data_IF_920830992276
#
_entry.id   IF_920830992276
#
_cell.length_a   1.000
_cell.length_b   1.000
_cell.length_c   1.000
_cell.angle_alpha   90.00
_cell.angle_beta   90.00
_cell.angle_gamma   90.00
#
_symmetry.space_group_name_H-M   'P 1'
#
loop_
_entity.id
_entity.type
_entity.pdbx_description
1 polymer ?
#
# COMPACT_ATOMS: atom_id res chain seq x y z
N UNK A 1 3.91 -18.57 7.85
CA UNK A 1 2.34 -18.02 6.87
C UNK A 1 2.64 -17.57 5.68
N UNK A 2 2.86 -18.39 4.69
CA UNK A 2 2.88 -17.76 3.43
C UNK A 2 2.65 -16.65 2.71
N UNK A 3 2.64 -15.47 1.39
CA UNK A 3 2.28 -14.43 1.21
C UNK A 3 1.12 -14.54 0.42
N UNK A 4 0.16 -14.26 0.22
CA UNK A 4 -1.43 -14.42 -0.13
C UNK A 4 -0.74 -14.36 -1.91
N UNK A 5 0.08 -12.89 -1.95
CA UNK A 5 0.02 -12.64 -3.48
C UNK A 5 1.46 -13.71 -4.00
N UNK A 6 1.38 -14.64 -4.91
CA UNK A 6 2.44 -15.45 -5.74
C UNK A 6 3.59 -14.42 -6.20
N UNK A 7 3.13 -13.34 -7.18
CA UNK A 7 4.40 -12.64 -7.48
C UNK A 7 4.37 -11.45 -6.79
N UNK A 8 4.88 -10.54 -7.61
CA UNK A 8 5.48 -9.38 -7.05
C UNK A 8 4.49 -8.23 -7.26
N UNK A 9 3.90 -7.24 -6.69
CA UNK A 9 3.45 -6.08 -7.18
C UNK A 9 4.00 -5.33 -8.85
N UNK A 10 3.74 -5.36 -9.99
CA UNK A 10 3.95 -5.25 -11.04
C UNK A 10 4.42 -3.65 -10.94
N UNK A 11 4.29 -2.45 -9.97
CA UNK A 11 5.00 -1.40 -9.80
C UNK A 11 6.07 -1.53 -8.51
N UNK A 12 6.50 -2.65 -8.21
CA UNK A 12 7.13 -3.18 -6.86
C UNK A 12 8.71 -2.57 -7.17
N UNK A 13 8.89 -1.86 -6.25
CA UNK A 13 10.49 -0.71 -6.28
C UNK A 13 10.40 0.28 -7.35
N UNK A 14 9.37 0.58 -7.52
CA UNK A 14 8.84 1.73 -8.39
C UNK A 14 8.14 2.90 -7.43
N UNK A 15 8.70 4.59 -8.07
CA UNK A 15 7.99 5.50 -7.32
C UNK A 15 6.80 5.85 -8.16
N UNK A 16 5.42 6.40 -7.48
CA UNK A 16 4.58 7.01 -8.22
C UNK A 16 4.08 7.86 -7.19
N UNK A 17 3.80 9.38 -8.16
CA UNK A 17 3.06 10.33 -7.46
C UNK A 17 1.69 10.33 -6.70
N UNK A 18 1.48 10.12 -6.01
CA UNK A 18 0.06 9.85 -5.22
C UNK A 18 -0.44 11.38 -4.72
N UNK A 19 -1.61 11.41 -4.50
CA UNK A 19 -3.17 12.24 -4.12
C UNK A 19 -3.49 11.88 -3.22
N UNK A 20 -3.27 11.38 -2.05
CA UNK A 20 -4.39 10.13 -1.24
C UNK A 20 -4.77 11.25 -0.25
N UNK A 21 -5.81 11.71 0.24
CA UNK A 21 -6.16 12.12 1.67
C UNK A 21 -6.44 11.75 2.89
N UNK A 22 -6.24 11.46 3.76
CA UNK A 22 -5.04 10.91 4.76
C UNK A 22 -3.69 10.14 4.76
N UNK A 23 -3.17 10.70 3.76
CA UNK A 23 -1.72 10.11 3.60
C UNK A 23 -0.64 11.07 3.21
N UNK A 24 -1.40 12.05 2.29
CA UNK A 24 -0.84 13.24 1.98
C UNK A 24 -0.88 13.12 0.16
N UNK A 25 0.05 14.04 -0.62
CA UNK A 25 1.08 14.66 -1.74
C UNK A 25 2.28 14.42 -1.85
N UNK A 26 2.57 13.87 -3.26
CA UNK A 26 4.00 13.41 -3.58
C UNK A 26 4.70 12.36 -3.70
N UNK A 27 6.09 11.91 -3.84
CA UNK A 27 6.51 10.69 -4.29
C UNK A 27 6.14 9.48 -3.45
N UNK A 28 5.92 8.36 -3.80
CA UNK A 28 5.57 7.07 -2.76
C UNK A 28 6.42 6.02 -3.75
N UNK A 29 6.94 5.29 -2.93
CA UNK A 29 7.75 4.30 -3.79
C UNK A 29 7.57 2.86 -3.01
N UNK A 30 6.74 2.14 -3.53
CA UNK A 30 5.86 0.65 -3.85
C UNK A 30 6.92 -0.10 -3.52
N UNK A 31 7.37 -0.53 -2.21
CA UNK A 31 7.78 -1.79 -1.80
C UNK A 31 7.11 -3.49 -2.66
N UNK A 32 6.29 -3.55 -2.14
CA UNK A 32 5.49 -4.62 -2.77
C UNK A 32 3.93 -4.80 -2.30
N UNK A 33 3.30 -6.01 -2.68
CA UNK A 33 2.38 -5.87 -1.90
C UNK A 33 2.15 -6.43 -0.30
N UNK A 34 1.42 -5.99 0.87
CA UNK A 34 1.53 -5.55 1.76
C UNK A 34 1.74 -7.02 2.54
N UNK A 35 1.37 -7.95 1.99
CA UNK A 35 1.46 -9.75 2.64
C UNK A 35 3.21 -10.21 2.37
N UNK A 36 3.14 -9.56 1.20
CA UNK A 36 4.61 -10.32 0.56
C UNK A 36 6.02 -9.01 1.27
N UNK A 37 5.85 -8.10 1.51
CA UNK A 37 6.78 -7.27 2.55
C UNK A 37 6.63 -7.26 3.63
N UNK A 38 5.68 -8.23 4.28
CA UNK A 38 5.54 -8.21 6.02
C UNK A 38 5.56 -9.82 6.09
N UNK A 39 5.48 -10.88 5.22
CA UNK A 39 5.28 -12.00 5.00
C UNK A 39 4.24 -12.41 6.43
N UNK A 40 3.26 -11.98 6.26
CA UNK A 40 2.53 -11.67 7.56
C UNK A 40 0.76 -12.42 7.09
N UNK A 41 0.44 -12.44 5.94
CA UNK A 41 -0.88 -12.72 5.57
C UNK A 41 -1.32 -11.69 5.48
N UNK A 42 -2.51 -10.99 5.40
CA UNK A 42 -3.66 -10.02 5.31
C UNK A 42 -3.13 -9.24 6.41
N UNK A 43 -3.51 -7.68 5.89
CA UNK A 43 -3.01 -6.54 6.68
C UNK A 43 -4.13 -6.05 7.72
N UNK A 44 -5.37 -6.80 7.78
CA UNK A 44 -6.36 -7.28 8.89
C UNK A 44 -5.82 -7.74 10.10
N UNK A 45 -5.17 -8.62 9.92
CA UNK A 45 -4.40 -9.70 11.27
C UNK A 45 -3.23 -8.63 11.37
N UNK A 46 -2.83 -7.36 11.33
CA UNK A 46 -1.19 -6.73 11.21
C UNK A 46 -1.54 -6.15 12.40
N UNK A 47 -2.00 -6.97 13.97
CA UNK A 47 -2.12 -6.34 15.11
C UNK A 47 -0.79 -5.43 15.72
N UNK A 48 -1.03 -4.35 16.36
CA UNK A 48 -0.48 -3.54 16.80
C UNK A 48 0.30 -2.20 15.82
N UNK A 49 0.45 -3.02 14.09
CA UNK A 49 0.90 -2.11 13.16
C UNK A 49 0.74 -0.94 12.82
N UNK A 50 0.82 0.59 12.94
CA UNK A 50 0.09 1.68 12.98
C UNK A 50 0.02 1.91 11.27
N UNK A 51 0.79 1.60 10.38
CA UNK A 51 0.37 1.63 8.69
C UNK A 51 -0.89 0.79 8.56
N UNK A 52 -1.04 -0.48 9.28
CA UNK A 52 -2.40 -1.01 9.18
C UNK A 52 -3.41 -0.28 9.98
N UNK A 53 -3.28 0.29 10.75
CA UNK A 53 -4.29 0.60 11.96
C UNK A 53 -4.52 1.84 11.11
N UNK A 54 -4.07 2.82 10.81
CA UNK A 54 -4.08 3.69 9.73
C UNK A 54 -5.29 3.58 8.78
N UNK A 55 -4.43 2.49 7.78
CA UNK A 55 -5.10 2.00 6.90
C UNK A 55 -6.27 1.52 7.11
N UNK A 56 -6.93 0.77 8.13
CA UNK A 56 -8.51 0.34 8.30
C UNK A 56 -9.05 1.19 8.54
N UNK A 57 -8.91 2.64 9.33
CA UNK A 57 -9.54 3.97 9.60
C UNK A 57 -9.67 4.51 8.28
N UNK A 58 -9.01 4.70 7.25
CA UNK A 58 -9.30 5.11 6.27
C UNK A 58 -10.48 4.50 5.37
N UNK A 59 -9.80 2.95 5.27
CA UNK A 59 -10.77 2.14 4.36
C UNK A 59 -12.32 2.06 5.00
N UNK A 60 -12.33 2.40 6.34
CA UNK A 60 -13.97 2.34 6.65
C UNK A 60 -14.29 3.46 6.61
N UNK A 61 -13.82 5.16 6.46
CA UNK A 61 -14.08 6.39 6.38
C UNK A 61 -14.44 6.37 4.76
N UNK A 62 -13.76 5.86 3.75
CA UNK A 62 -14.16 6.08 2.13
C UNK A 62 -14.72 5.13 1.80
N UNK A 63 -14.89 3.51 2.48
CA UNK A 63 -15.75 2.65 1.88
C UNK A 63 -14.62 2.05 0.47
N UNK A 64 -13.39 1.92 1.47
CA UNK A 64 -12.42 1.38 0.39
C UNK A 64 -12.79 -0.02 0.56
N UNK A 65 -12.16 -1.32 -0.53
CA UNK A 65 -12.62 -2.43 -0.93
C UNK A 65 -11.83 -2.95 0.43
N UNK A 66 -12.37 -4.05 1.34
CA UNK A 66 -12.01 -4.84 2.44
C UNK A 66 -11.19 -6.27 1.62
N UNK A 67 -9.89 -5.94 1.47
CA UNK A 67 -9.32 -6.94 0.65
C UNK A 67 -7.96 -7.01 0.94
N UNK A 68 -6.99 -7.89 0.52
CA UNK A 68 -5.52 -8.01 0.44
C UNK A 68 -4.61 -7.28 -1.03
N UNK A 69 -5.67 -6.65 -1.86
CA UNK A 69 -5.26 -5.67 -2.92
C UNK A 69 -4.83 -4.49 -2.12
N UNK A 70 -3.33 -4.50 -1.82
CA UNK A 70 -2.86 -3.28 -1.15
C UNK A 70 -1.50 -3.62 -1.09
N UNK A 71 -1.06 -2.33 -1.35
CA UNK A 71 0.76 -2.22 -1.35
C UNK A 71 1.08 -1.58 -0.10
N UNK A 72 2.28 -1.67 0.40
CA UNK A 72 3.25 -1.27 1.40
C UNK A 72 4.32 -0.31 0.71
N UNK A 73 4.46 1.06 0.98
CA UNK A 73 5.81 1.59 0.44
C UNK A 73 5.77 3.31 1.29
N UNK A 74 6.78 4.06 0.70
CA UNK A 74 6.74 4.99 1.21
C UNK A 74 6.53 6.47 1.30
N UNK A 75 6.09 7.54 1.71
CA UNK A 75 5.68 8.54 0.90
C UNK A 75 6.96 9.57 2.44
N UNK A 76 7.57 10.37 1.80
CA UNK A 76 8.87 10.70 2.48
C UNK A 76 9.32 10.08 3.53
N UNK A 77 9.58 8.93 3.35
CA UNK A 77 10.36 7.83 4.28
C UNK A 77 9.27 7.07 5.53
N UNK A 78 8.22 8.07 5.77
CA UNK A 78 6.86 7.40 6.61
C UNK A 78 6.09 5.83 5.44
N UNK A 79 6.06 5.00 6.37
CA UNK A 79 5.00 4.00 5.73
C UNK A 79 3.91 3.93 5.46
N UNK A 80 3.31 3.78 4.51
CA UNK A 80 1.67 3.25 4.59
C UNK A 80 1.02 2.18 3.48
N UNK A 81 0.09 2.20 3.84
CA UNK A 81 -1.13 0.65 3.03
C UNK A 81 -2.04 1.45 2.29
N UNK A 82 -1.70 1.36 1.04
CA UNK A 82 -2.27 1.60 -0.12
C UNK A 82 -3.27 0.80 -0.84
N UNK A 83 -4.26 1.06 -1.17
CA UNK A 83 -5.24 -0.01 -2.08
C UNK A 83 -4.91 0.08 -3.72
N UNK A 84 -5.30 -0.43 -4.02
CA UNK A 84 -4.90 -1.07 -6.01
C UNK A 84 -5.48 0.52 -6.61
N UNK A 85 -6.72 0.46 -6.30
CA UNK A 85 -7.42 1.31 -6.96
C UNK A 85 -7.25 2.95 -6.56
N UNK A 86 -6.07 2.76 -5.67
CA UNK A 86 -5.69 4.60 -5.43
C UNK A 86 -4.03 4.76 -5.93
N UNK A 87 -3.97 3.98 -6.81
CA UNK A 87 -2.79 3.95 -7.20
C UNK A 87 -2.86 4.11 -8.85
N UNK A 88 -2.50 5.55 -9.37
CA UNK A 88 -2.28 5.76 -11.14
C UNK A 88 -2.14 4.93 -11.39
N UNK A 89 -2.86 4.41 -12.23
CA UNK A 89 -2.56 3.86 -13.45
C UNK A 89 -1.45 3.89 -14.66
N UNK A 90 -0.58 5.29 -14.44
CA UNK A 90 0.41 5.25 -15.12
C UNK A 90 2.21 5.75 -13.80
N UNK A 91 2.32 4.54 -13.79
CA UNK A 91 3.87 4.91 -13.61
C UNK A 91 4.32 5.91 -14.22
N UNK A 92 4.84 7.08 -14.28
CA UNK A 92 5.95 8.08 -14.79
C UNK A 92 7.17 7.73 -14.46
N UNK A 93 7.29 6.95 -16.35
CA UNK A 93 9.14 6.55 -16.09
C UNK A 93 9.51 8.46 -15.93
N UNK A 94 10.35 7.83 -14.74
CA UNK A 94 11.51 9.73 -14.83
C UNK A 94 12.60 9.25 -15.90
N UNK A 95 12.82 9.29 -17.50
CA UNK A 95 13.85 9.54 -18.07
C UNK A 95 14.46 10.66 -17.90
#
# INVERSE_FOLDING_TARGET
MNAIHEAPHPLSGQTVNIGIDGIGVGEYTIEDYWDRVHSAGSWMFAQGNPAALKYAVRAGVKGLPVDDEVVYGKLRGIGHIVHLSEIPSAAVGAA
#
